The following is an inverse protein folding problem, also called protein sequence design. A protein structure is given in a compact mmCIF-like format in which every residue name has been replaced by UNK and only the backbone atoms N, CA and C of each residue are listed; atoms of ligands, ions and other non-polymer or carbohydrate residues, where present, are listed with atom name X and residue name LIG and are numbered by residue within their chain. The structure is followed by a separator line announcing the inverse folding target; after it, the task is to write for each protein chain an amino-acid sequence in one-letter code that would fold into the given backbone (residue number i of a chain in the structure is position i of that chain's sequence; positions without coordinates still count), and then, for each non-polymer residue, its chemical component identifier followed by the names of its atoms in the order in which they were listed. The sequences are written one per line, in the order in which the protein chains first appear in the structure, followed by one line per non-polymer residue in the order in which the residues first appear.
data_IF_034199177168
#
_entry.id   IF_034199177168
#
_cell.length_a   1.000
_cell.length_b   1.000
_cell.length_c   1.000
_cell.angle_alpha   90.00
_cell.angle_beta   90.00
_cell.angle_gamma   90.00
#
_symmetry.space_group_name_H-M   'P 1'
#
loop_
_entity.id
_entity.type
_entity.pdbx_description
1 polymer ?
#
# COMPACT_ATOMS: atom_id res chain seq x y z
N UNK A 1 -31.22 -10.45 -8.13
CA UNK A 1 -30.37 -11.01 -6.96
C UNK A 1 -28.78 -11.83 -7.59
N UNK A 2 -29.19 -12.00 -9.07
CA UNK A 2 -28.27 -12.53 -9.81
C UNK A 2 -27.10 -11.57 -10.22
N UNK A 3 -27.48 -10.69 -10.69
CA UNK A 3 -26.73 -9.53 -11.22
C UNK A 3 -25.97 -8.92 -10.17
N UNK A 4 -26.30 -8.65 -8.87
CA UNK A 4 -25.49 -8.31 -7.90
C UNK A 4 -24.22 -9.06 -7.19
N UNK A 5 -24.58 -10.27 -7.42
CA UNK A 5 -23.92 -11.78 -7.02
C UNK A 5 -22.80 -11.65 -7.88
N UNK A 6 -23.18 -11.80 -9.17
CA UNK A 6 -22.19 -11.96 -10.33
C UNK A 6 -21.74 -10.64 -10.72
N UNK A 7 -21.95 -9.20 -10.20
CA UNK A 7 -20.40 -8.05 -9.72
C UNK A 7 -19.70 -8.67 -8.76
N UNK A 8 -20.19 -8.77 -7.94
CA UNK A 8 -19.20 -9.33 -6.57
C UNK A 8 -18.16 -10.44 -6.97
N UNK A 9 -18.79 -11.58 -7.77
CA UNK A 9 -17.90 -12.38 -8.50
C UNK A 9 -16.55 -12.03 -9.47
N UNK A 10 -17.19 -11.11 -9.91
CA UNK A 10 -16.06 -10.23 -10.75
C UNK A 10 -15.15 -9.56 -10.05
N UNK A 11 -15.26 -8.35 -9.09
CA UNK A 11 -15.26 -8.02 -8.24
C UNK A 11 -13.51 -8.51 -7.65
N UNK A 12 -13.95 -9.88 -7.44
CA UNK A 12 -13.23 -10.72 -6.05
C UNK A 12 -12.22 -11.63 -7.45
N UNK A 13 -13.04 -11.62 -8.59
CA UNK A 13 -12.14 -12.60 -9.56
C UNK A 13 -11.10 -12.04 -10.38
N UNK A 14 -10.98 -10.69 -10.32
CA UNK A 14 -10.31 -9.74 -11.28
C UNK A 14 -8.99 -9.42 -10.55
N UNK A 15 -7.96 -9.70 -11.48
CA UNK A 15 -6.58 -9.59 -11.22
C UNK A 15 -6.75 -8.31 -10.55
N UNK A 16 -5.68 -7.72 -9.60
CA UNK A 16 -5.05 -7.02 -9.06
C UNK A 16 -4.44 -5.49 -10.31
N UNK A 17 -5.56 -5.09 -10.50
CA UNK A 17 -4.54 -4.16 -11.48
C UNK A 17 -4.05 -3.27 -10.53
N UNK A 18 -3.02 -2.94 -11.44
CA UNK A 18 -1.59 -2.10 -10.64
C UNK A 18 -2.54 -0.70 -10.30
N UNK A 19 -3.78 -0.44 -9.74
CA UNK A 19 -4.21 0.27 -8.93
C UNK A 19 -4.67 0.65 -7.08
N UNK A 20 -3.82 -0.59 -6.84
CA UNK A 20 -3.88 -0.16 -5.15
C UNK A 20 -3.55 1.04 -4.70
N UNK A 21 -2.44 1.32 -5.21
CA UNK A 21 -2.10 2.72 -4.30
C UNK A 21 -3.38 3.96 -4.84
N UNK A 22 -3.94 4.06 -5.64
CA UNK A 22 -4.97 4.78 -5.96
C UNK A 22 -6.10 4.67 -5.31
N UNK A 23 -6.53 3.35 -5.58
CA UNK A 23 -7.93 2.74 -5.66
C UNK A 23 -7.96 2.76 -3.35
N UNK A 24 -6.71 2.17 -2.86
CA UNK A 24 -7.23 1.84 -1.66
C UNK A 24 -6.54 2.61 -1.15
N UNK A 25 -5.90 3.80 -1.01
CA UNK A 25 -4.93 4.86 -0.68
C UNK A 25 -5.58 6.05 -0.70
N UNK A 26 -5.28 6.68 -2.33
CA UNK A 26 -5.68 7.62 -2.28
C UNK A 26 -7.30 8.15 -2.51
N UNK A 27 -8.07 7.25 -3.16
CA UNK A 27 -9.45 7.73 -3.73
C UNK A 27 -10.17 7.97 -2.18
N UNK A 28 -10.09 6.76 -1.10
CA UNK A 28 -10.56 7.31 0.44
C UNK A 28 -9.65 8.74 0.84
N UNK A 29 -8.43 8.69 1.25
CA UNK A 29 -8.21 9.95 1.38
C UNK A 29 -8.81 11.26 0.68
N UNK A 30 -8.80 11.41 -0.77
CA UNK A 30 -9.65 12.83 -1.32
C UNK A 30 -10.95 12.43 -1.16
N UNK A 31 -12.06 11.51 -0.48
CA UNK A 31 -12.95 11.52 0.06
C UNK A 31 -13.13 12.19 1.47
N UNK A 32 -11.72 12.08 1.91
CA UNK A 32 -11.91 12.91 2.97
C UNK A 32 -11.31 14.29 3.24
N UNK A 33 -10.21 14.60 2.51
CA UNK A 33 -9.49 15.55 2.79
C UNK A 33 -9.65 16.38 0.93
N UNK A 34 -10.30 15.74 -0.17
CA UNK A 34 -10.19 16.70 -1.32
C UNK A 34 -11.09 17.83 -1.36
N UNK A 35 -10.97 18.78 -2.63
CA UNK A 35 -11.91 19.64 -3.06
C UNK A 35 -12.65 18.85 -3.99
N UNK A 36 -14.21 19.15 -3.48
CA UNK A 36 -15.08 18.57 -4.92
C UNK A 36 -14.44 18.47 -6.47
N UNK A 37 -13.61 19.24 -6.87
CA UNK A 37 -13.10 19.33 -8.25
C UNK A 37 -11.68 18.45 -8.23
N UNK A 38 -11.55 18.02 -7.30
CA UNK A 38 -10.17 17.00 -6.79
C UNK A 38 -11.00 15.44 -7.12
N UNK A 39 -11.80 15.24 -6.44
CA UNK A 39 -13.00 13.80 -6.04
C UNK A 39 -13.49 13.91 -7.72
N UNK A 40 -14.24 15.05 -8.43
CA UNK A 40 -14.63 14.72 -9.76
C UNK A 40 -13.24 14.57 -10.46
N UNK A 41 -12.30 15.18 -10.74
CA UNK A 41 -11.18 14.68 -11.42
C UNK A 41 -10.71 13.40 -11.52
N UNK A 42 -10.94 12.82 -10.20
CA UNK A 42 -9.76 11.47 -10.36
C UNK A 42 -10.12 10.40 -9.43
N UNK A 43 -11.24 10.63 -8.89
CA UNK A 43 -11.87 9.48 -8.62
C UNK A 43 -12.28 8.40 -9.29
N UNK A 44 -13.18 8.95 -10.55
CA UNK A 44 -13.38 7.96 -11.79
C UNK A 44 -12.92 7.16 -11.85
N UNK A 45 -11.99 7.83 -12.67
CA UNK A 45 -10.85 7.81 -13.74
C UNK A 45 -9.82 6.79 -13.17
N UNK A 46 -9.76 6.98 -11.48
CA UNK A 46 -8.68 5.84 -11.03
C UNK A 46 -9.60 4.51 -10.36
N UNK A 47 -10.88 4.87 -10.13
CA UNK A 47 -11.92 3.11 -9.91
C UNK A 47 -11.84 2.75 -11.60
N UNK A 48 -11.88 3.14 -12.45
CA UNK A 48 -11.59 2.06 -13.66
C UNK A 48 -10.07 1.87 -14.43
N UNK A 49 -9.14 2.34 -13.54
CA UNK A 49 -7.28 1.91 -13.88
C UNK A 49 -7.35 2.73 -14.75
N UNK A 50 -8.02 4.04 -15.44
CA UNK A 50 -7.31 5.24 -16.23
C UNK A 50 -6.62 5.77 -15.67
N UNK A 51 -6.50 5.73 -14.17
CA UNK A 51 -5.22 6.83 -13.90
C UNK A 51 -4.73 5.94 -12.66
N UNK A 52 -3.34 5.67 -12.73
CA UNK A 52 -2.35 4.67 -12.56
C UNK A 52 -1.89 5.70 -11.09
N UNK A 53 -1.76 5.59 -10.42
CA UNK A 53 -1.24 6.49 -8.78
C UNK A 53 0.08 5.81 -8.36
N UNK A 54 1.39 6.53 -8.25
CA UNK A 54 2.53 6.27 -7.09
C UNK A 54 2.92 7.07 -6.30
N UNK A 55 3.40 6.58 -4.97
CA UNK A 55 3.73 7.20 -3.64
C UNK A 55 4.88 7.63 -3.31
N UNK A 56 5.09 9.14 -3.85
CA UNK A 56 5.94 10.38 -3.58
C UNK A 56 6.60 10.53 -1.95
N UNK A 57 6.71 9.61 -1.17
CA UNK A 57 6.95 10.04 0.59
C UNK A 57 8.40 9.80 0.50
N UNK A 58 9.26 8.69 1.08
CA UNK A 58 10.45 8.32 1.09
C UNK A 58 10.88 8.68 0.24
N UNK A 59 12.31 9.36 1.26
CA UNK A 59 13.66 9.84 0.88
C UNK A 59 14.83 8.96 1.10
N UNK A 60 16.00 9.32 0.27
CA UNK A 60 17.29 8.70 1.12
C UNK A 60 17.80 8.69 2.13
N UNK A 61 17.36 10.31 3.29
CA UNK A 61 17.85 10.29 4.12
C UNK A 61 16.37 10.26 5.23
N UNK A 62 15.37 10.24 4.42
CA UNK A 62 14.27 10.41 5.13
C UNK A 62 13.11 8.83 5.17
N UNK A 63 13.06 8.11 5.70
CA UNK A 63 12.31 6.70 5.66
C UNK A 63 11.65 6.77 6.62
N UNK A 64 11.80 5.69 7.88
CA UNK A 64 11.17 6.00 9.34
C UNK A 64 11.33 7.81 9.92
N UNK A 65 12.06 8.33 9.90
CA UNK A 65 11.79 9.72 9.90
C UNK A 65 10.89 10.18 8.90
N UNK A 66 10.21 9.82 8.37
CA UNK A 66 9.51 10.41 7.46
C UNK A 66 9.57 12.05 7.39
N UNK A 67 9.16 12.53 8.44
CA UNK A 67 8.79 13.77 9.06
C UNK A 67 10.00 14.86 8.59
N UNK A 68 11.51 14.16 8.40
CA UNK A 68 12.75 14.82 7.97
C UNK A 68 12.92 15.10 6.49
N UNK A 69 11.42 14.65 5.41
CA UNK A 69 11.93 14.95 4.22
C UNK A 69 12.47 16.20 3.78
N UNK A 70 13.02 16.28 2.65
CA UNK A 70 13.99 17.54 2.20
C UNK A 70 13.37 17.90 0.96
N UNK A 71 12.15 17.22 0.33
CA UNK A 71 11.77 17.67 -1.21
C UNK A 71 11.10 19.03 -1.06
N UNK A 72 11.33 20.03 -1.55
CA UNK A 72 10.98 21.71 -1.41
C UNK A 72 9.74 21.64 -2.77
N UNK A 73 9.08 22.54 -1.82
CA UNK A 73 7.35 23.29 -3.20
C UNK A 73 7.54 24.24 -2.44
N UNK A 74 7.95 25.43 -3.34
CA UNK A 74 7.56 26.92 -3.26
C UNK A 74 6.74 27.30 -3.90
N UNK A 75 5.69 28.41 -3.73
CA UNK A 75 4.20 28.62 -4.35
C UNK A 75 5.48 29.88 -5.06
N UNK A 76 5.12 29.75 -6.49
CA UNK A 76 5.75 31.39 -6.85
C UNK A 76 4.43 31.42 -7.91
N UNK A 77 3.93 32.27 -8.15
CA UNK A 77 2.92 33.32 -9.26
C UNK A 77 2.19 32.32 -9.50
N UNK A 78 1.19 31.56 -8.04
CA UNK A 78 0.10 30.17 -8.44
C UNK A 78 0.49 29.09 -8.95
N UNK A 79 1.81 28.73 -8.61
CA UNK A 79 2.32 27.13 -8.82
C UNK A 79 3.24 26.66 -8.11
N UNK A 80 2.83 25.72 -8.13
CA UNK A 80 4.20 25.06 -7.16
C UNK A 80 5.33 24.58 -8.00
N UNK A 81 6.99 24.57 -7.75
CA UNK A 81 8.14 24.41 -7.51
C UNK A 81 8.88 23.63 -6.69
N UNK A 82 8.60 22.55 -7.32
CA UNK A 82 8.81 21.32 -6.68
C UNK A 82 10.61 20.98 -7.04
N UNK A 83 11.59 20.87 -6.12
CA UNK A 83 12.78 20.06 -6.22
C UNK A 83 13.43 19.24 -5.00
N UNK A 84 13.73 17.99 -5.57
CA UNK A 84 14.39 17.25 -4.66
C UNK A 84 14.42 15.66 -4.94
N UNK A 85 14.19 14.51 -4.21
CA UNK A 85 14.20 13.34 -5.01
C UNK A 85 13.54 12.22 -3.81
N UNK A 86 12.76 11.53 -4.20
CA UNK A 86 12.13 10.02 -3.40
C UNK A 86 12.63 9.09 -4.09
N UNK A 87 12.57 7.99 -3.20
CA UNK A 87 12.83 6.99 -3.21
C UNK A 87 12.23 5.54 -2.74
N UNK A 88 12.51 4.46 -3.11
CA UNK A 88 11.29 3.36 -3.43
C UNK A 88 9.60 3.33 -3.53
N UNK A 89 9.50 4.54 -4.35
CA UNK A 89 8.61 4.67 -5.31
C UNK A 89 7.77 3.37 -6.13
N UNK A 90 7.14 3.00 -5.34
CA UNK A 90 6.71 1.71 -6.57
C UNK A 90 5.88 1.84 -7.33
N UNK A 91 6.08 1.22 -8.99
CA UNK A 91 5.39 1.35 -10.15
C UNK A 91 5.59 2.84 -10.52
N UNK A 92 6.39 3.76 -10.25
CA UNK A 92 6.14 5.49 -10.79
C UNK A 92 6.54 5.10 -12.19
N UNK A 93 7.68 4.02 -12.59
CA UNK A 93 7.49 3.83 -14.33
C UNK A 93 6.22 3.90 -14.82
N UNK A 94 4.98 3.60 -14.69
CA UNK A 94 4.10 2.90 -14.92
C UNK A 94 2.70 3.70 -14.21
N UNK A 95 3.17 5.00 -13.61
CA UNK A 95 2.36 5.74 -12.93
C UNK A 95 1.97 7.01 -13.91
N UNK A 96 0.51 7.77 -14.59
CA UNK A 96 0.48 8.93 -15.08
C UNK A 96 0.15 10.32 -13.72
N UNK A 97 0.05 9.75 -12.60
CA UNK A 97 0.12 10.75 -10.91
C UNK A 97 0.40 10.15 -9.96
N UNK A 98 1.13 11.11 -9.23
CA UNK A 98 1.66 10.89 -8.06
C UNK A 98 1.20 11.79 -6.66
N UNK A 99 1.28 10.81 -5.58
CA UNK A 99 0.83 11.84 -4.31
C UNK A 99 2.03 12.03 -3.81
N UNK A 100 2.44 13.41 -3.62
CA UNK A 100 3.78 13.64 -2.54
C UNK A 100 3.56 14.13 -1.56
N UNK A 101 4.49 14.14 -0.52
CA UNK A 101 4.41 15.08 0.27
C UNK A 101 5.70 15.63 0.17
N UNK A 102 5.79 16.69 0.32
CA UNK A 102 6.86 18.07 -0.22
C UNK A 102 7.00 19.08 1.52
N UNK A 103 8.24 19.65 1.47
CA UNK A 103 8.42 20.48 2.54
C UNK A 103 8.12 22.04 1.80
N UNK A 104 6.79 22.34 2.30
CA UNK A 104 6.73 23.97 1.89
C UNK A 104 6.95 25.13 2.77
N UNK A 105 6.63 25.08 4.06
CA UNK A 105 6.79 25.54 5.48
C UNK A 105 8.05 25.17 6.09
N UNK A 106 9.53 25.41 5.45
CA UNK A 106 10.55 25.45 6.42
C UNK A 106 10.70 25.84 7.51
N UNK A 107 10.19 27.20 8.03
CA UNK A 107 10.61 27.45 8.98
C UNK A 107 9.01 26.79 10.43
N UNK A 108 8.73 26.38 10.09
CA UNK A 108 7.56 25.24 10.78
C UNK A 108 7.68 24.76 11.29
N UNK A 109 7.59 24.49 12.69
CA UNK A 109 7.64 22.49 13.12
C UNK A 109 7.33 21.42 12.06
N UNK A 110 8.25 20.47 12.51
CA UNK A 110 8.35 19.59 11.92
C UNK A 110 7.25 18.61 10.63
N UNK A 111 6.46 18.84 11.46
CA UNK A 111 4.92 18.11 10.71
C UNK A 111 4.64 19.05 9.91
N UNK A 112 4.03 20.20 11.03
CA UNK A 112 3.20 21.16 10.27
C UNK A 112 4.03 22.08 9.17
N UNK A 113 5.18 21.71 8.67
CA UNK A 113 6.16 22.46 7.28
C UNK A 113 5.56 21.38 6.00
N UNK A 114 5.05 20.36 6.09
CA UNK A 114 4.63 19.34 5.25
C UNK A 114 3.63 19.65 4.60
N UNK A 115 3.33 19.57 3.04
CA UNK A 115 2.48 20.06 2.41
C UNK A 115 1.95 18.39 1.34
N UNK A 116 0.78 18.28 1.17
CA UNK A 116 0.65 16.98 0.19
C UNK A 116 -0.25 17.49 -1.27
N UNK A 117 0.64 17.08 -2.40
CA UNK A 117 0.79 17.33 -3.75
C UNK A 117 0.08 16.23 -4.64
N UNK A 118 -0.70 16.64 -5.68
CA UNK A 118 -0.93 15.95 -6.15
C UNK A 118 0.13 16.10 -7.65
N UNK A 119 1.09 15.16 -8.32
CA UNK A 119 1.73 15.71 -9.77
C UNK A 119 1.74 14.32 -10.67
N UNK A 120 1.46 15.41 -11.89
CA UNK A 120 1.45 14.56 -13.33
C UNK A 120 2.56 13.81 -13.24
N UNK A 121 2.77 12.52 -14.00
CA UNK A 121 4.23 11.68 -13.59
C UNK A 121 4.66 12.41 -15.24
N UNK A 122 4.21 13.11 -16.07
CA UNK A 122 4.45 13.71 -17.51
C UNK A 122 4.69 14.77 -17.44
N UNK A 123 4.71 15.09 -16.39
CA UNK A 123 5.51 17.10 -15.89
C UNK A 123 7.06 16.83 -16.03
N UNK A 124 7.34 18.30 -17.23
CA UNK A 124 8.82 18.58 -17.79
C UNK A 124 9.70 18.50 -16.09
N UNK A 125 10.24 18.16 -15.85
CA UNK A 125 11.94 17.93 -14.87
C UNK A 125 11.63 17.12 -13.89
N UNK A 126 10.82 16.11 -14.42
CA UNK A 126 10.69 14.43 -13.34
C UNK A 126 11.76 13.67 -14.50
N UNK A 127 12.50 13.15 -13.46
CA UNK A 127 13.54 11.96 -13.82
C UNK A 127 12.97 10.81 -12.89
N UNK A 128 12.70 9.43 -13.72
CA UNK A 128 12.71 8.09 -12.87
C UNK A 128 13.31 7.38 -13.19
N UNK A 129 14.47 6.77 -12.32
CA UNK A 129 15.07 5.80 -12.41
C UNK A 129 14.86 4.64 -11.68
N UNK A 130 14.76 3.16 -12.45
CA UNK A 130 14.22 2.20 -11.55
C UNK A 130 15.74 1.28 -10.84
N UNK A 131 14.93 0.79 -9.76
CA UNK A 131 16.11 0.30 -8.27
C UNK A 131 15.42 -1.09 -8.99
N UNK A 132 16.32 -1.42 -9.59
CA UNK A 132 16.23 -3.37 -9.40
C UNK A 132 16.83 -4.14 -8.07
N UNK A 133 15.86 -4.85 -7.49
CA UNK A 133 16.05 -5.41 -6.33
C UNK A 133 16.67 -7.05 -6.63
N UNK A 134 16.73 -7.72 -5.55
CA UNK A 134 17.91 -8.89 -5.56
C UNK A 134 16.98 -10.17 -6.26
N UNK A 135 15.77 -10.03 -6.65
CA UNK A 135 14.62 -10.45 -7.32
C UNK A 135 14.86 -10.26 -9.32
N UNK A 136 16.13 -9.28 -9.06
CA UNK A 136 16.27 -9.35 -10.92
C UNK A 136 14.45 -8.01 -11.04
N UNK A 137 13.66 -7.89 -10.01
CA UNK A 137 12.95 -7.03 -11.04
C UNK A 137 12.93 -5.31 -10.57
N UNK A 138 12.83 -4.88 -11.31
CA UNK A 138 12.64 -3.15 -11.14
C UNK A 138 11.10 -2.85 -10.43
N UNK A 139 10.83 -3.13 -9.02
CA UNK A 139 9.72 -2.75 -8.59
C UNK A 139 9.25 -1.40 -8.06
N UNK A 140 10.41 -0.57 -7.65
CA UNK A 140 10.67 0.21 -6.95
C UNK A 140 11.49 1.40 -8.08
N UNK A 141 11.37 2.88 -7.30
CA UNK A 141 11.65 3.81 -8.56
C UNK A 141 12.79 4.80 -7.36
N UNK A 142 13.71 5.48 -8.06
CA UNK A 142 14.27 6.81 -7.09
C UNK A 142 12.97 7.50 -8.62
N UNK A 143 13.01 8.94 -7.94
CA UNK A 143 12.02 9.84 -8.60
C UNK A 143 12.85 11.16 -8.48
N UNK A 144 13.56 12.11 -9.28
CA UNK A 144 13.77 13.04 -9.20
C UNK A 144 12.96 14.44 -9.47
N UNK A 145 13.11 15.00 -8.72
CA UNK A 145 12.56 16.90 -9.07
C UNK A 145 13.41 17.58 -9.64
N UNK A 146 13.34 18.26 -10.52
CA UNK A 146 13.81 19.62 -10.96
C UNK A 146 13.35 20.74 -11.65
N UNK A 147 13.16 21.67 -10.91
CA UNK A 147 12.36 22.78 -11.03
C UNK A 147 10.44 22.16 -11.69
N UNK A 148 10.07 21.06 -11.10
CA UNK A 148 8.81 20.64 -11.53
C UNK A 148 7.73 21.58 -11.33
N UNK A 149 6.49 21.74 -12.17
CA UNK A 149 6.11 22.69 -12.12
C UNK A 149 4.57 22.67 -12.09
N UNK A 150 3.67 22.22 -11.05
CA UNK A 150 2.25 22.15 -10.95
C UNK A 150 1.06 23.58 -10.42
N UNK A 151 0.24 23.32 -10.49
CA UNK A 151 -1.05 24.29 -10.49
C UNK A 151 -1.18 24.44 -8.61
N UNK A 152 -1.42 25.75 -8.68
CA UNK A 152 -1.55 25.49 -7.05
C UNK A 152 -2.92 24.87 -6.35
N UNK A 153 -3.62 24.40 -6.97
CA UNK A 153 -5.00 24.04 -6.90
C UNK A 153 -4.80 22.19 -6.55
N UNK A 154 -3.35 21.79 -6.67
CA UNK A 154 -3.15 20.12 -6.99
C UNK A 154 -2.86 19.91 -5.50
N UNK A 155 -2.26 21.13 -4.38
CA UNK A 155 -2.74 20.96 -3.00
C UNK A 155 -3.89 19.84 -2.69
N UNK A 156 -3.95 18.92 -1.80
CA UNK A 156 -4.87 18.39 -1.22
C UNK A 156 -4.82 18.71 0.33
N UNK A 157 -6.47 19.26 1.32
CA UNK A 157 -6.21 19.97 2.06
C UNK A 157 -5.66 20.91 2.29
N UNK A 158 -4.84 21.90 2.88
CA UNK A 158 -4.63 22.87 3.34
C UNK A 158 -2.80 22.78 3.04
N UNK A 159 -2.02 24.06 3.08
CA UNK A 159 -0.81 24.31 2.86
C UNK A 159 -0.24 23.95 4.67
N UNK A 160 0.61 22.94 5.04
CA UNK A 160 1.16 22.86 6.21
C UNK A 160 0.35 21.51 6.84
N UNK A 161 -0.83 20.76 6.21
CA UNK A 161 -2.07 20.41 6.66
C UNK A 161 -1.35 18.33 6.18
N UNK A 162 -0.44 18.37 5.28
CA UNK A 162 0.09 17.08 4.56
C UNK A 162 0.22 15.94 5.65
N UNK A 163 1.09 16.25 6.62
CA UNK A 163 1.08 15.30 7.95
C UNK A 163 -0.32 14.81 8.31
N UNK A 164 -1.16 15.36 8.49
CA UNK A 164 -2.48 14.69 8.72
C UNK A 164 -2.93 14.28 7.28
N UNK A 165 -3.19 14.97 6.40
CA UNK A 165 -3.23 13.97 4.86
C UNK A 165 -2.90 12.59 5.21
N UNK A 166 -0.97 12.95 4.82
CA UNK A 166 -0.63 11.64 5.29
C UNK A 166 -0.89 10.40 5.66
N UNK A 167 -0.98 10.70 7.29
CA UNK A 167 -1.78 10.01 8.32
C UNK A 167 -2.97 9.28 7.82
N UNK A 168 -4.25 9.96 7.13
CA UNK A 168 -5.28 9.06 6.24
C UNK A 168 -4.80 8.15 5.61
N UNK A 169 -3.89 8.56 4.54
CA UNK A 169 -3.15 7.49 4.02
C UNK A 169 -2.78 6.66 4.23
N UNK A 170 -1.79 6.36 4.97
CA UNK A 170 -1.17 5.35 5.96
C UNK A 170 -2.36 4.74 6.84
N UNK A 171 -3.68 5.60 7.24
CA UNK A 171 -4.66 4.72 7.53
C UNK A 171 -5.27 4.09 7.00
N UNK A 172 -5.51 4.23 5.71
CA UNK A 172 -6.20 3.01 4.31
C UNK A 172 -5.01 2.14 4.14
N UNK A 173 -3.81 2.31 3.89
CA UNK A 173 -2.69 1.38 3.32
C UNK A 173 -2.43 0.16 4.41
N UNK A 174 -2.35 0.25 5.99
CA UNK A 174 -2.34 -0.38 6.80
C UNK A 174 -3.79 -1.15 6.47
N UNK A 175 -5.23 -1.08 6.36
CA UNK A 175 -5.88 -2.05 6.25
C UNK A 175 -5.54 -2.44 4.91
N UNK A 176 -5.28 -2.18 3.97
CA UNK A 176 -4.79 -3.05 2.47
C UNK A 176 -3.81 -4.11 2.89
N UNK A 177 -3.15 -3.61 3.40
CA UNK A 177 -1.61 -4.67 3.40
C UNK A 177 -1.62 -5.60 4.42
N UNK A 178 -2.59 -5.53 5.53
CA UNK A 178 -3.34 -6.45 6.73
C UNK A 178 -4.06 -7.16 6.31
N UNK A 179 -4.50 -7.44 4.90
CA UNK A 179 -5.99 -8.14 4.48
C UNK A 179 -6.03 -9.63 4.63
N UNK A 180 -6.65 -10.61 6.13
CA UNK A 180 -6.35 -11.54 6.21
C UNK A 180 -7.15 -12.52 5.19
N UNK A 181 -7.87 -11.79 4.37
CA UNK A 181 -8.63 -13.08 2.97
C UNK A 181 -7.25 -13.40 2.31
N UNK A 182 -5.93 -12.22 1.64
CA UNK A 182 -5.09 -12.65 1.35
C UNK A 182 -4.36 -13.58 2.22
N UNK A 183 -4.03 -13.86 2.97
CA UNK A 183 -3.62 -14.50 4.05
C UNK A 183 -4.31 -16.03 4.01
N UNK A 184 -5.54 -16.01 3.87
CA UNK A 184 -6.29 -17.45 4.21
C UNK A 184 -6.24 -18.03 2.69
N UNK A 185 -5.69 -16.74 1.59
CA UNK A 185 -5.90 -17.65 0.40
C UNK A 185 -4.68 -18.50 0.36
N UNK A 186 -3.77 -17.75 0.70
CA UNK A 186 -2.07 -18.78 0.82
C UNK A 186 -2.37 -20.03 1.55
N UNK A 187 -2.90 -19.84 2.72
CA UNK A 187 -3.31 -20.89 3.43
C UNK A 187 -3.80 -21.77 2.59
N UNK A 188 -4.64 -21.67 2.12
CA UNK A 188 -5.76 -22.85 1.35
C UNK A 188 -4.91 -23.15 0.21
N UNK A 189 -3.73 -22.44 -0.35
CA UNK A 189 -2.97 -23.02 -1.67
C UNK A 189 -2.04 -23.75 -0.90
N UNK A 190 -1.74 -23.44 0.49
CA UNK A 190 -0.45 -24.50 1.23
C UNK A 190 -1.01 -25.92 1.74
N UNK A 191 -2.61 -26.23 2.23
CA UNK A 191 -3.25 -27.08 2.59
C UNK A 191 -3.11 -27.56 1.20
N UNK A 192 -3.74 -27.24 -0.07
CA UNK A 192 -4.12 -27.94 -0.98
C UNK A 192 -2.43 -28.67 -1.65
N UNK A 193 -1.72 -28.03 -1.53
CA UNK A 193 -0.39 -28.45 -1.63
C UNK A 193 -0.12 -29.99 -1.03
N UNK A 194 0.41 -29.22 0.21
CA UNK A 194 0.50 -30.29 1.59
C UNK A 194 -0.37 -31.31 1.28
N UNK A 195 -1.70 -31.97 0.54
CA UNK A 195 -2.68 -32.79 0.67
C UNK A 195 -2.16 -33.75 -0.97
N UNK A 196 -1.52 -33.00 -1.59
CA UNK A 196 -1.35 -33.56 -3.07
C UNK A 196 0.41 -34.10 -3.58
N UNK A 197 1.30 -33.23 -2.85
CA UNK A 197 2.48 -33.75 -2.40
C UNK A 197 2.56 -34.80 -1.44
N UNK A 198 3.76 -35.24 -2.35
CA UNK A 198 4.51 -36.38 -0.83
C UNK A 198 6.04 -35.96 -0.54
N UNK A 199 6.23 -36.61 0.57
CA UNK A 199 7.83 -37.18 0.70
C UNK A 199 7.87 -38.28 1.93
N UNK A 200 8.62 -39.81 0.99
CA UNK A 200 8.84 -40.99 1.25
C UNK A 200 7.77 -41.27 1.18
N UNK A 201 6.92 -41.65 0.10
CA UNK A 201 5.70 -41.77 0.53
C UNK A 201 4.31 -41.40 1.24
N UNK A 202 4.79 -40.74 1.86
CA UNK A 202 3.84 -39.70 2.63
C UNK A 202 3.17 -38.49 2.51
N UNK A 203 1.72 -38.42 2.46
CA UNK A 203 1.18 -36.94 2.10
C UNK A 203 2.40 -35.79 3.09
N UNK A 204 2.65 -34.67 2.80
CA UNK A 204 3.16 -33.55 3.64
C UNK A 204 2.58 -33.21 4.44
N UNK A 205 0.88 -33.53 4.56
CA UNK A 205 -0.06 -33.18 5.56
C UNK A 205 0.05 -34.13 6.55
N UNK A 206 0.34 -35.43 6.21
CA UNK A 206 0.82 -36.31 7.11
C UNK A 206 1.82 -36.52 8.18
N UNK A 207 2.52 -35.86 8.03
CA UNK A 207 3.81 -35.29 8.27
C UNK A 207 3.87 -34.49 10.02
N UNK A 208 3.60 -35.17 10.53
CA UNK A 208 3.27 -34.64 11.98
C UNK A 208 3.91 -33.33 12.66
N UNK A 209 4.74 -33.16 12.71
CA UNK A 209 5.83 -31.97 12.28
C UNK A 209 5.23 -30.51 11.47
N UNK A 210 5.11 -31.02 10.19
CA UNK A 210 4.51 -30.07 9.03
C UNK A 210 3.05 -29.57 9.51
N UNK A 211 2.02 -30.81 9.55
CA UNK A 211 0.72 -30.52 10.25
C UNK A 211 0.63 -29.89 11.32
N UNK A 212 1.52 -30.18 12.58
CA UNK A 212 1.35 -28.91 13.51
C UNK A 212 1.63 -27.74 13.54
N UNK A 213 2.80 -27.05 12.98
CA UNK A 213 2.86 -25.64 12.56
C UNK A 213 1.94 -25.48 11.52
N UNK A 214 1.34 -26.32 10.69
CA UNK A 214 0.01 -25.53 10.15
C UNK A 214 -1.45 -25.73 10.60
N UNK A 215 -1.69 -25.84 12.09
CA UNK A 215 -2.57 -25.71 12.83
C UNK A 215 -2.47 -24.68 13.12
N UNK A 216 -1.16 -24.41 13.69
CA UNK A 216 -0.80 -23.26 14.41
C UNK A 216 -1.04 -22.09 13.65
N UNK A 217 -0.58 -22.01 12.34
CA UNK A 217 -0.82 -21.12 11.47
C UNK A 217 -2.13 -20.72 11.06
N UNK A 218 -3.00 -21.59 10.93
CA UNK A 218 -4.32 -22.14 10.93
C UNK A 218 -4.91 -21.21 11.76
N UNK A 219 -4.73 -21.42 13.29
CA UNK A 219 -5.47 -21.07 13.92
C UNK A 219 -5.49 -19.33 14.03
N UNK A 220 -4.32 -18.81 14.14
CA UNK A 220 -3.55 -17.51 14.17
C UNK A 220 -4.05 -16.41 12.68
N UNK A 221 -3.96 -16.88 11.63
CA UNK A 221 -5.01 -16.93 10.36
C UNK A 221 -6.53 -16.54 10.70
N UNK A 222 -7.44 -17.74 11.03
CA UNK A 222 -8.65 -17.32 11.70
C UNK A 222 -8.66 -16.07 12.73
N UNK A 223 -8.04 -16.05 13.98
CA UNK A 223 -8.28 -15.27 14.95
C UNK A 223 -8.37 -13.55 14.23
N UNK A 224 -6.84 -14.01 13.36
CA UNK A 224 -6.90 -12.32 12.33
C UNK A 224 -7.60 -12.15 11.73
N UNK A 225 -8.63 -12.96 11.38
CA UNK A 225 -10.07 -12.94 10.37
C UNK A 225 -11.07 -12.54 11.28
N UNK A 226 -11.40 -12.62 12.54
CA UNK A 226 -12.18 -12.40 13.43
C UNK A 226 -11.89 -11.43 13.96
N UNK A 227 -10.70 -10.65 14.15
CA UNK A 227 -10.13 -9.64 14.76
C UNK A 227 -10.70 -8.32 13.92
N UNK A 228 -10.56 -8.76 12.61
CA UNK A 228 -10.74 -7.72 11.16
C UNK A 228 -12.24 -7.50 11.08
N UNK A 229 -13.16 -8.39 11.28
CA UNK A 229 -14.66 -8.07 11.15
C UNK A 229 -14.75 -7.15 12.43
N UNK A 230 -14.04 -7.71 13.54
CA UNK A 230 -14.60 -6.78 14.84
C UNK A 230 -13.54 -5.71 14.52
N UNK A 231 -12.88 -5.25 13.96
CA UNK A 231 -12.45 -3.58 13.48
C UNK A 231 -13.44 -3.15 12.69
N UNK A 232 -13.72 -3.80 11.34
CA UNK A 232 -14.87 -3.56 10.43
C UNK A 232 -16.50 -3.05 11.42
N UNK A 233 -16.61 -3.98 12.10
CA UNK A 233 -17.64 -3.49 13.39
C UNK A 233 -17.26 -2.21 13.98
N UNK A 234 -16.57 -2.15 14.81
CA UNK A 234 -16.04 -0.84 15.08
C UNK A 234 -16.33 0.09 14.69
N UNK A 235 -16.17 0.15 13.65
CA UNK A 235 -15.92 1.55 12.20
C UNK A 235 -17.04 2.22 11.75
N UNK A 236 -18.28 0.90 11.75
CA UNK A 236 -19.55 1.17 11.50
C UNK A 236 -20.01 1.71 13.03
N UNK A 237 -19.62 1.57 14.01
CA UNK A 237 -20.95 1.84 15.60
C UNK A 237 -19.77 3.14 16.09
N UNK A 238 -20.09 4.26 16.30
CA UNK A 238 -19.83 5.60 16.62
C UNK A 238 -19.35 5.38 17.91
N UNK A 239 -18.17 6.04 18.73
CA UNK A 239 -17.12 6.29 19.59
C UNK A 239 -16.83 4.88 20.14
N UNK A 240 -15.88 4.31 19.21
CA UNK A 240 -15.03 3.26 19.38
C UNK A 240 -13.95 3.47 18.54
N UNK A 241 -12.62 3.80 19.13
CA UNK A 241 -11.35 3.92 19.05
C UNK A 241 -11.02 2.64 18.26
N UNK A 242 -10.51 2.28 16.78
CA UNK A 242 -10.06 1.42 16.39
C UNK A 242 -8.28 1.60 15.61
N UNK A 243 -8.03 2.79 16.28
CA UNK A 243 -6.46 3.15 15.47
C UNK A 243 -5.60 1.90 15.85
N UNK A 244 -5.62 1.56 17.63
CA UNK A 244 -4.49 0.51 18.46
C UNK A 244 -4.94 -1.04 17.34
N UNK A 245 -6.34 -1.49 17.30
CA UNK A 245 -6.48 -2.24 16.46
C UNK A 245 -5.96 -2.55 15.46
N UNK A 246 -5.84 -1.34 14.35
CA UNK A 246 -5.32 -1.61 13.47
C UNK A 246 -3.96 -1.50 13.12
N UNK A 247 -3.20 -1.07 13.89
CA UNK A 247 -1.96 -1.21 14.31
C UNK A 247 -1.77 -2.61 14.49
N UNK A 248 -2.22 -3.07 15.33
CA UNK A 248 -2.14 -4.80 15.85
C UNK A 248 -2.35 -5.49 15.11
N UNK A 249 -3.36 -5.47 14.01
CA UNK A 249 -3.60 -6.04 12.64
C UNK A 249 -2.55 -6.32 11.38
N UNK A 250 -2.37 -4.81 11.34
CA UNK A 250 -0.93 -4.35 10.42
C UNK A 250 0.46 -5.20 11.00
N UNK A 251 0.70 -5.04 12.45
CA UNK A 251 1.86 -5.71 12.93
C UNK A 251 1.84 -7.85 12.80
N UNK A 252 0.38 -7.92 13.23
CA UNK A 252 0.22 -9.42 13.10
C UNK A 252 0.17 -10.22 12.02
N UNK A 253 -0.77 -9.16 10.87
CA UNK A 253 -0.80 -9.50 9.39
C UNK A 253 0.32 -9.84 9.01
N UNK A 254 1.16 -8.94 8.69
CA UNK A 254 2.86 -9.27 8.45
C UNK A 254 3.94 -10.75 8.52
N UNK A 255 3.95 -10.82 10.23
CA UNK A 255 4.17 -11.43 10.80
C UNK A 255 3.81 -13.52 10.43
N UNK A 256 2.33 -12.74 10.45
CA UNK A 256 1.66 -14.11 10.04
C UNK A 256 1.75 -14.41 8.59
N UNK A 257 2.05 -13.77 7.65
CA UNK A 257 2.93 -14.49 6.09
C UNK A 257 4.29 -14.27 6.24
N UNK A 258 5.29 -13.98 7.23
CA UNK A 258 6.53 -14.74 6.85
C UNK A 258 6.60 -15.90 7.34
N UNK A 259 5.67 -16.75 8.48
CA UNK A 259 5.28 -17.60 9.52
C UNK A 259 4.55 -18.66 8.24
N UNK A 260 3.77 -18.41 7.36
CA UNK A 260 3.10 -19.22 6.49
C UNK A 260 3.93 -19.35 5.44
N UNK A 261 4.50 -18.29 4.97
CA UNK A 261 6.02 -18.79 3.57
C UNK A 261 6.97 -19.56 4.51
N UNK A 262 7.22 -19.28 5.66
CA UNK A 262 8.08 -19.64 5.93
C UNK A 262 8.00 -21.22 6.12
N UNK A 263 6.85 -21.55 7.08
CA UNK A 263 6.31 -23.36 6.30
C UNK A 263 6.39 -23.56 5.04
N UNK A 264 6.02 -22.68 3.88
CA UNK A 264 5.91 -23.00 2.70
C UNK A 264 7.81 -23.38 2.33
N UNK A 265 8.84 -22.67 2.40
CA UNK A 265 9.64 -23.26 1.97
C UNK A 265 10.41 -24.03 2.73
N UNK A 266 10.30 -24.77 4.09
CA UNK A 266 10.53 -25.99 4.51
C UNK A 266 10.07 -27.17 4.14
N UNK A 267 8.98 -26.91 3.99
CA UNK A 267 7.76 -28.20 3.09
C UNK A 267 8.24 -28.46 1.98
N UNK A 268 9.17 -27.45 1.14
CA UNK A 268 9.54 -27.72 -0.34
C UNK A 268 10.88 -28.72 0.08
N UNK A 269 11.90 -28.14 1.02
CA UNK A 269 12.83 -28.65 1.31
C UNK A 269 13.66 -27.81 0.50
N UNK A 270 14.80 -28.73 -0.50
CA UNK A 270 15.51 -27.98 -1.31
C UNK A 270 14.90 -27.11 -2.55
N UNK A 271 14.01 -27.73 -2.94
CA UNK A 271 13.47 -27.05 -3.88
C UNK A 271 12.64 -25.74 -3.67
N UNK A 272 12.75 -25.13 -2.13
CA UNK A 272 12.16 -23.96 -1.54
C UNK A 272 13.41 -23.31 -2.04
N UNK A 273 14.21 -23.58 -1.93
CA UNK A 273 15.94 -22.39 -2.45
C UNK A 273 15.61 -21.92 -3.75
N UNK A 274 14.75 -22.75 -4.61
CA UNK A 274 15.10 -22.75 -6.31
C UNK A 274 14.13 -20.97 -6.60
N UNK A 275 14.17 -20.50 -7.22
CA UNK A 275 14.00 -19.28 -8.47
C UNK A 275 13.80 -19.05 -9.16
N UNK A 276 12.92 -19.18 -9.97
CA UNK A 276 12.96 -19.58 -11.61
C UNK A 276 12.40 -17.61 -11.91
#
# INVERSE_FOLDING_TARGET
ASYRRQRQMCIRDSPNAMGGQGIDMLVPTLLEWGTEEQKQQYIESTLHGETIWCQGYSEPNAGSDLASLQTKGELIDGKWVINGQKIWTSTAQFSQMMFCLVRTEPEASKHAGISFILIPMDTPGIEIRPLVDMTLKAGFNEVFFDDVTVPEENIVGKRGEGWSVANSVLGHERGSLANPNVTLNRLNTLINLMKEETIDGRRLIDVASYRDRLLQVQGKVLAAQAHSLRLLSAKINPGQNVKLGGMIQKLVGTELRHELEGLAIDIMGELGTLYE
#
